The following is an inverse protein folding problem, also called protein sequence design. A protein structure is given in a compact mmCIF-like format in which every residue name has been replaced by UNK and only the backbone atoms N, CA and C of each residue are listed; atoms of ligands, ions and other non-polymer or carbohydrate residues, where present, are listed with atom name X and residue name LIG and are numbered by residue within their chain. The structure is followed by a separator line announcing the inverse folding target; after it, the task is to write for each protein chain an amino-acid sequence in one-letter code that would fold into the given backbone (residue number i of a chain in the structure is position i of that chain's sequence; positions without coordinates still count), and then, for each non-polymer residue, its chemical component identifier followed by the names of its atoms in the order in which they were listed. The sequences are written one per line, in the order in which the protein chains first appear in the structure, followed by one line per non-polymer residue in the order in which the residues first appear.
data_IF_442913036779
#
_entry.id   IF_442913036779
#
_cell.length_a   1.000
_cell.length_b   1.000
_cell.length_c   1.000
_cell.angle_alpha   90.00
_cell.angle_beta   90.00
_cell.angle_gamma   90.00
#
_symmetry.space_group_name_H-M   'P 1'
#
loop_
_entity.id
_entity.type
_entity.pdbx_description
1 polymer ?
#
# COMPACT_ATOMS: atom_id res chain seq x y z
N UNK A 1 -7.71 52.04 -19.30
CA UNK A 1 -7.38 51.00 -19.57
C UNK A 1 -6.79 50.62 -18.06
N UNK A 2 -8.10 50.56 -17.20
CA UNK A 2 -7.59 50.61 -15.45
C UNK A 2 -7.37 49.15 -15.65
N UNK A 3 -6.38 48.19 -15.12
CA UNK A 3 -6.16 46.86 -14.97
C UNK A 3 -6.69 46.58 -12.98
N UNK A 4 -8.00 46.14 -13.21
CA UNK A 4 -8.21 45.60 -12.13
C UNK A 4 -7.90 44.62 -11.78
N UNK A 5 -6.42 45.22 -10.86
CA UNK A 5 -5.78 43.89 -10.22
C UNK A 5 -6.78 43.57 -8.49
N UNK A 6 -7.59 42.69 -9.02
CA UNK A 6 -8.32 41.68 -8.02
C UNK A 6 -7.64 41.45 -6.79
N UNK A 7 -7.60 41.80 -5.89
CA UNK A 7 -6.50 41.50 -4.77
C UNK A 7 -7.40 40.89 -4.05
N UNK A 8 -7.20 39.09 -4.29
CA UNK A 8 -7.66 38.17 -3.84
C UNK A 8 -7.48 38.00 -2.52
N UNK A 9 -8.57 37.76 -1.58
CA UNK A 9 -8.99 37.70 -0.14
C UNK A 9 -7.84 36.62 0.60
N UNK A 10 -7.54 36.62 1.20
CA UNK A 10 -6.90 35.69 2.15
C UNK A 10 -7.43 34.24 2.13
N UNK A 11 -8.79 34.08 2.28
CA UNK A 11 -9.33 33.23 2.24
C UNK A 11 -9.17 32.38 0.86
N UNK A 12 -9.40 33.48 0.10
CA UNK A 12 -9.14 32.87 -1.34
C UNK A 12 -8.01 32.29 -1.89
N UNK A 13 -6.36 32.94 -1.34
CA UNK A 13 -5.51 32.25 -1.61
C UNK A 13 -5.33 31.11 -0.86
N UNK A 14 -6.34 31.03 0.72
CA UNK A 14 -5.98 29.37 1.06
C UNK A 14 -6.80 28.47 0.57
N UNK A 15 -8.04 28.69 0.57
CA UNK A 15 -8.87 27.87 -0.93
C UNK A 15 -8.14 27.00 -2.06
N UNK A 16 -7.29 27.99 -2.48
CA UNK A 16 -6.46 27.66 -3.94
C UNK A 16 -5.52 26.98 -3.50
N UNK A 17 -4.71 27.34 -2.74
CA UNK A 17 -3.88 26.06 -1.74
C UNK A 17 -4.37 24.70 -1.55
N UNK A 18 -5.37 24.75 -0.75
CA UNK A 18 -5.96 23.70 -0.36
C UNK A 18 -6.60 22.69 -1.78
N UNK A 19 -7.08 23.53 -2.58
CA UNK A 19 -7.56 23.04 -4.20
C UNK A 19 -6.32 22.18 -5.16
N UNK A 20 -5.44 23.18 -5.45
CA UNK A 20 -3.63 22.18 -5.09
C UNK A 20 -3.50 20.66 -4.57
N UNK A 21 -3.45 21.33 -3.34
CA UNK A 21 -3.48 19.69 -2.59
C UNK A 21 -4.30 18.79 -2.67
N UNK A 22 -5.64 18.71 -2.94
CA UNK A 22 -6.86 18.13 -3.66
C UNK A 22 -6.27 17.34 -4.88
N UNK A 23 -6.05 18.53 -5.44
CA UNK A 23 -5.44 17.99 -6.83
C UNK A 23 -4.01 17.21 -7.09
N UNK A 24 -3.10 17.64 -6.41
CA UNK A 24 -2.31 15.90 -5.91
C UNK A 24 -2.55 15.11 -5.39
N UNK A 25 -3.47 15.10 -4.11
CA UNK A 25 -4.11 14.03 -3.70
C UNK A 25 -4.99 13.05 -4.95
N UNK A 26 -5.46 13.73 -5.88
CA UNK A 26 -6.30 13.24 -6.76
C UNK A 26 -5.48 12.74 -8.23
N UNK A 27 -4.24 13.06 -8.16
CA UNK A 27 -3.53 12.46 -9.02
C UNK A 27 -2.62 11.25 -8.14
N UNK A 28 -2.11 11.14 -6.87
CA UNK A 28 -1.16 10.42 -6.20
C UNK A 28 -2.72 8.91 -6.28
N UNK A 29 -3.88 9.06 -5.72
CA UNK A 29 -5.03 8.12 -5.61
C UNK A 29 -4.69 7.36 -7.20
N UNK A 30 -4.68 8.23 -8.02
CA UNK A 30 -5.17 7.43 -9.37
C UNK A 30 -3.72 6.30 -9.78
N UNK A 31 -2.32 6.87 -9.39
CA UNK A 31 -1.14 6.13 -9.08
C UNK A 31 -1.46 4.94 -8.04
N UNK A 32 -2.26 5.25 -6.94
CA UNK A 32 -2.28 4.05 -6.06
C UNK A 32 -3.41 2.78 -6.79
N UNK A 33 -4.72 3.36 -7.63
CA UNK A 33 -5.23 2.40 -8.27
C UNK A 33 -4.51 1.88 -9.23
N UNK A 34 -3.68 2.47 -10.17
CA UNK A 34 -3.00 1.95 -10.65
C UNK A 34 -2.25 0.54 -10.80
N UNK A 35 -1.73 0.45 -9.37
CA UNK A 35 -1.25 -0.50 -8.50
C UNK A 35 -2.10 -1.40 -8.18
N UNK A 36 -2.92 -0.62 -7.68
CA UNK A 36 -4.20 -1.90 -7.32
C UNK A 36 -4.85 -3.47 -8.27
N UNK A 37 -5.26 -2.24 -9.21
CA UNK A 37 -5.71 -2.59 -10.35
C UNK A 37 -4.61 -4.13 -10.99
N UNK A 38 -3.52 -3.96 -10.99
CA UNK A 38 -1.91 -4.37 -11.44
C UNK A 38 -1.62 -5.72 -10.35
N UNK A 39 -2.09 -5.20 -9.30
CA UNK A 39 -1.85 -6.56 -8.57
C UNK A 39 -3.11 -7.29 -8.55
N UNK A 40 -4.38 -7.01 -8.46
CA UNK A 40 -5.81 -8.08 -8.76
C UNK A 40 -5.58 -8.75 -10.28
N UNK A 41 -5.13 -7.79 -11.19
CA UNK A 41 -5.11 -8.63 -12.50
C UNK A 41 -3.98 -10.03 -12.24
N UNK A 42 -2.98 -9.36 -11.42
CA UNK A 42 -1.62 -10.54 -11.67
C UNK A 42 -2.51 -11.49 -10.08
N UNK A 43 -3.09 -11.57 -9.30
CA UNK A 43 -3.30 -12.11 -8.10
C UNK A 43 -4.56 -13.00 -9.44
N UNK A 44 -5.65 -12.94 -9.74
CA UNK A 44 -6.59 -13.34 -10.67
C UNK A 44 -5.67 -14.65 -11.20
N UNK A 45 -4.71 -14.05 -11.84
CA UNK A 45 -4.01 -14.72 -13.03
C UNK A 45 -3.18 -16.28 -12.25
N UNK A 46 -2.57 -15.06 -10.97
CA UNK A 46 -0.97 -16.27 -10.54
C UNK A 46 -1.27 -16.65 -9.67
N UNK A 47 -2.09 -16.58 -8.68
CA UNK A 47 -2.14 -16.58 -7.18
C UNK A 47 -1.67 -18.09 -6.97
N UNK A 48 -2.48 -19.00 -7.45
CA UNK A 48 -2.40 -20.52 -7.13
C UNK A 48 -1.36 -20.78 -8.09
N UNK A 49 -0.66 -20.84 -9.11
CA UNK A 49 0.38 -21.21 -9.34
C UNK A 49 1.52 -20.92 -8.31
N UNK A 50 1.89 -19.54 -8.38
CA UNK A 50 2.43 -19.29 -7.04
C UNK A 50 2.83 -19.63 -5.68
N UNK A 51 1.42 -20.05 -5.25
CA UNK A 51 1.21 -20.89 -4.18
C UNK A 51 1.66 -22.69 -4.43
N UNK A 52 1.67 -23.16 -5.73
CA UNK A 52 2.05 -24.47 -6.07
C UNK A 52 3.42 -24.27 -6.21
N UNK A 53 3.93 -23.35 -6.35
CA UNK A 53 5.49 -22.85 -6.72
C UNK A 53 6.44 -23.18 -5.67
N UNK A 54 5.69 -22.30 -4.39
CA UNK A 54 6.00 -22.18 -2.92
C UNK A 54 6.22 -23.65 -2.09
N UNK A 55 5.03 -24.32 -2.24
CA UNK A 55 5.28 -25.77 -1.91
C UNK A 55 5.86 -26.64 -2.53
N UNK A 56 6.03 -26.59 -3.75
CA UNK A 56 6.90 -27.58 -4.38
C UNK A 56 8.32 -27.19 -3.83
N UNK A 57 8.96 -25.99 -3.43
CA UNK A 57 10.11 -25.60 -2.97
C UNK A 57 10.25 -26.08 -1.77
N UNK A 58 9.06 -25.86 -0.78
CA UNK A 58 9.57 -26.52 0.26
C UNK A 58 9.27 -27.66 0.78
N UNK A 59 8.90 -28.48 -0.30
CA UNK A 59 8.94 -30.18 -0.17
C UNK A 59 10.10 -30.53 -0.63
N UNK A 60 11.36 -29.82 -1.53
CA UNK A 60 12.42 -30.10 -2.10
C UNK A 60 13.26 -29.46 -1.00
N UNK A 61 13.28 -28.31 -0.52
CA UNK A 61 13.96 -27.65 0.54
C UNK A 61 13.37 -26.81 1.72
N UNK A 62 12.97 -27.70 2.72
CA UNK A 62 12.16 -27.78 4.27
C UNK A 62 13.23 -25.98 4.69
N UNK A 63 14.27 -26.71 4.41
CA UNK A 63 15.72 -25.73 5.60
C UNK A 63 15.41 -24.29 4.82
N UNK A 64 15.07 -24.16 3.56
CA UNK A 64 15.14 -22.97 3.01
C UNK A 64 14.14 -21.87 3.03
N UNK A 65 12.90 -22.94 2.64
CA UNK A 65 11.65 -22.56 1.94
C UNK A 65 10.64 -23.06 3.02
N UNK A 66 10.56 -21.89 4.35
CA UNK A 66 9.46 -22.03 5.36
C UNK A 66 7.72 -23.30 4.74
N UNK A 67 7.25 -23.41 5.68
CA UNK A 67 5.99 -23.86 5.54
C UNK A 67 4.73 -22.71 5.45
N UNK A 68 5.24 -21.13 6.20
CA UNK A 68 4.92 -20.31 6.44
C UNK A 68 5.57 -19.26 6.48
N UNK A 69 5.14 -18.20 5.29
CA UNK A 69 5.53 -16.55 5.93
C UNK A 69 5.26 -15.54 6.83
N UNK A 70 5.63 -15.26 8.18
CA UNK A 70 5.39 -14.36 9.46
C UNK A 70 5.04 -12.74 9.10
N UNK A 71 6.07 -12.50 7.90
CA UNK A 71 6.30 -11.19 7.38
C UNK A 71 7.10 -10.73 5.85
N UNK A 72 7.48 -9.77 5.32
CA UNK A 72 8.19 -9.50 4.13
C UNK A 72 9.36 -9.91 4.57
N UNK A 73 9.89 -9.28 5.55
CA UNK A 73 11.89 -9.43 5.64
C UNK A 73 12.00 -10.71 5.93
N UNK A 74 10.98 -11.63 6.67
CA UNK A 74 11.40 -13.27 6.29
C UNK A 74 11.34 -13.36 4.88
N UNK A 75 9.97 -13.52 3.95
CA UNK A 75 10.10 -13.90 2.62
C UNK A 75 11.45 -13.16 1.87
N UNK A 76 11.75 -12.27 1.99
CA UNK A 76 12.89 -11.23 1.67
C UNK A 76 14.22 -12.20 2.15
N UNK A 77 14.54 -12.98 3.06
CA UNK A 77 15.38 -13.39 3.70
C UNK A 77 15.39 -14.92 2.93
N UNK A 78 14.45 -15.60 2.43
CA UNK A 78 14.09 -16.70 2.11
C UNK A 78 14.58 -16.50 0.41
N UNK A 79 13.90 -15.65 0.05
CA UNK A 79 14.40 -15.33 -1.67
C UNK A 79 15.89 -15.10 -1.48
N UNK A 80 16.68 -14.42 -1.04
CA UNK A 80 18.16 -14.17 -0.73
C UNK A 80 18.79 -15.81 -0.78
N UNK A 81 18.14 -16.27 0.27
CA UNK A 81 19.19 -17.56 0.54
C UNK A 81 18.37 -18.87 -0.60
N UNK A 82 17.17 -19.16 -1.46
CA UNK A 82 16.87 -19.18 -2.60
C UNK A 82 17.76 -19.63 -3.61
N UNK A 83 18.11 -18.01 -3.85
CA UNK A 83 19.06 -16.98 -5.29
C UNK A 83 20.34 -17.78 -5.00
N UNK A 84 20.73 -18.26 -4.36
CA UNK A 84 22.27 -18.90 -3.69
C UNK A 84 22.52 -20.57 -3.61
N UNK A 85 21.16 -21.22 -3.79
CA UNK A 85 21.12 -22.59 -4.29
C UNK A 85 21.59 -23.00 -5.55
N UNK A 86 21.94 -23.84 -5.66
CA UNK A 86 22.68 -24.51 -7.09
C UNK A 86 21.72 -24.92 -7.91
N UNK A 87 21.46 -24.74 -9.26
CA UNK A 87 20.46 -24.68 -10.16
C UNK A 87 20.01 -26.01 -10.56
N UNK A 88 20.89 -27.31 -9.92
CA UNK A 88 20.44 -28.55 -10.65
C UNK A 88 19.50 -29.28 -10.14
N UNK A 89 18.53 -29.08 -11.08
CA UNK A 89 17.32 -29.67 -10.95
C UNK A 89 16.06 -29.92 -10.23
N UNK A 90 15.89 -28.60 -9.84
CA UNK A 90 15.08 -27.57 -9.07
C UNK A 90 14.04 -26.60 -9.57
N UNK A 91 12.94 -26.66 -9.46
CA UNK A 91 11.84 -25.50 -10.12
C UNK A 91 12.38 -24.00 -9.03
N UNK A 92 13.90 -23.95 -8.74
CA UNK A 92 14.03 -22.81 -8.14
C UNK A 92 13.88 -21.37 -8.89
N UNK A 93 14.47 -20.77 -10.42
CA UNK A 93 14.52 -20.16 -10.98
C UNK A 93 12.61 -19.78 -11.13
N UNK A 94 11.92 -20.71 -11.44
CA UNK A 94 10.80 -20.20 -11.55
C UNK A 94 9.92 -19.56 -10.45
N UNK A 95 10.37 -20.51 -9.33
CA UNK A 95 10.35 -19.84 -8.00
C UNK A 95 10.50 -18.36 -7.82
N UNK A 96 11.47 -18.47 -8.07
CA UNK A 96 12.34 -17.11 -7.76
C UNK A 96 11.95 -16.01 -8.35
N UNK A 97 11.28 -16.03 -10.01
CA UNK A 97 11.04 -15.52 -10.81
C UNK A 97 9.12 -14.86 -10.09
N UNK A 98 8.47 -15.79 -9.81
CA UNK A 98 7.21 -15.53 -8.78
C UNK A 98 7.35 -14.59 -7.55
N UNK A 99 8.21 -15.25 -7.01
CA UNK A 99 8.90 -14.42 -5.56
C UNK A 99 8.97 -12.86 -5.78
N UNK A 100 10.14 -12.50 -6.77
CA UNK A 100 10.31 -11.26 -7.63
C UNK A 100 8.77 -10.61 -8.15
N UNK A 101 8.19 -11.36 -8.89
CA UNK A 101 7.08 -10.35 -8.80
C UNK A 101 6.64 -9.62 -7.91
N UNK A 102 5.86 -10.73 -6.96
CA UNK A 102 5.57 -10.07 -5.47
C UNK A 102 6.62 -8.73 -4.65
N UNK A 103 7.59 -9.45 -4.94
CA UNK A 103 8.36 -8.19 -4.37
C UNK A 103 8.34 -7.01 -5.22
N UNK A 104 8.21 -7.03 -6.20
CA UNK A 104 8.28 -6.17 -7.54
C UNK A 104 7.02 -4.71 -6.53
N UNK A 105 5.75 -5.71 -6.54
CA UNK A 105 4.66 -5.02 -5.82
C UNK A 105 4.77 -4.37 -4.80
N UNK A 106 5.87 -5.28 -3.80
CA UNK A 106 5.78 -4.41 -2.37
C UNK A 106 6.96 -3.40 -2.81
N UNK A 107 7.87 -3.41 -3.77
CA UNK A 107 8.56 -2.22 -3.77
C UNK A 107 7.94 -0.97 -4.15
N UNK A 108 7.12 -0.96 -4.88
CA UNK A 108 6.23 -0.02 -5.78
C UNK A 108 5.25 0.23 -4.65
N UNK A 109 4.68 0.45 -3.73
CA UNK A 109 3.86 0.17 -3.11
C UNK A 109 4.60 1.24 -1.53
N UNK A 110 5.79 0.71 -1.78
CA UNK A 110 6.35 1.27 -0.53
C UNK A 110 6.72 2.76 -1.17
N UNK A 111 7.32 2.92 -2.40
CA UNK A 111 7.78 4.00 -3.17
C UNK A 111 6.39 4.96 -3.25
N UNK A 112 5.23 4.39 -3.28
CA UNK A 112 4.13 5.26 -3.57
C UNK A 112 3.86 5.68 -1.98
N UNK A 113 3.91 4.73 -1.04
CA UNK A 113 3.69 5.15 0.35
C UNK A 113 4.90 6.36 0.85
N UNK A 114 6.25 6.51 0.40
CA UNK A 114 7.23 7.53 0.54
C UNK A 114 6.50 9.04 0.25
N UNK A 115 5.66 8.66 -1.34
CA UNK A 115 5.03 9.70 -1.42
C UNK A 115 3.63 10.42 -0.98
N UNK A 116 3.01 9.16 -0.32
CA UNK A 116 1.75 9.82 0.61
C UNK A 116 2.32 10.41 1.80
N UNK A 117 3.28 10.07 2.17
CA UNK A 117 3.95 10.76 3.01
C UNK A 117 4.06 11.88 3.12
N UNK A 118 5.17 12.64 2.18
CA UNK A 118 4.93 13.80 1.74
C UNK A 118 4.19 14.43 1.40
N UNK A 119 3.02 13.89 0.63
CA UNK A 119 1.93 14.90 0.71
C UNK A 119 0.61 15.13 2.36
N UNK A 120 1.42 13.73 2.89
CA UNK A 120 0.10 14.21 3.94
C UNK A 120 1.24 15.19 4.79
N UNK A 121 2.79 15.08 5.25
CA UNK A 121 3.19 16.21 5.50
C UNK A 121 3.32 17.66 5.53
N UNK A 122 2.50 17.68 3.87
CA UNK A 122 2.34 19.33 3.42
C UNK A 122 0.73 19.69 3.77
N UNK A 123 -0.33 18.47 4.08
CA UNK A 123 -1.54 18.49 4.49
C UNK A 123 -1.42 19.12 5.77
N UNK A 124 -0.69 18.51 6.53
CA UNK A 124 -0.37 18.96 8.00
C UNK A 124 0.15 20.28 8.12
N UNK A 125 1.16 21.11 7.39
CA UNK A 125 1.16 22.00 7.38
C UNK A 125 0.32 23.06 6.81
N UNK A 126 -0.50 22.81 5.85
CA UNK A 126 -1.46 23.24 5.89
C UNK A 126 -2.93 23.46 6.55
N UNK A 127 -3.11 22.27 7.25
CA UNK A 127 -4.09 22.60 8.44
C UNK A 127 -3.50 23.17 9.76
N UNK A 128 -2.46 23.07 9.70
CA UNK A 128 -1.78 24.33 10.70
C UNK A 128 -1.64 25.97 10.58
N UNK A 129 -1.40 26.01 9.09
CA UNK A 129 -1.47 27.08 8.72
C UNK A 129 -3.10 28.17 8.61
N UNK A 130 -4.28 26.88 9.06
CA UNK A 130 -5.77 27.72 8.80
C UNK A 130 -6.10 28.18 10.27
N UNK A 131 -7.28 28.89 10.49
CA UNK A 131 -7.74 29.20 12.10
C UNK A 131 -8.97 28.07 11.52
N UNK A 132 -9.27 27.83 11.02
CA UNK A 132 -11.11 26.72 11.15
C UNK A 132 -10.55 25.54 9.63
N UNK A 133 -10.71 24.69 10.34
CA UNK A 133 -11.44 23.70 8.88
C UNK A 133 -12.97 23.19 9.56
N UNK A 134 -13.54 23.21 8.47
CA UNK A 134 -14.82 23.28 8.16
C UNK A 134 -15.29 21.51 9.35
N UNK A 135 -14.86 20.52 9.02
CA UNK A 135 -14.55 19.35 9.69
C UNK A 135 -12.99 18.40 10.22
N UNK A 136 -13.30 18.89 11.24
CA UNK A 136 -11.97 18.47 12.34
C UNK A 136 -11.96 16.62 12.20
N UNK A 137 -13.06 16.01 12.05
CA UNK A 137 -13.07 14.91 12.03
C UNK A 137 -12.73 14.11 11.52
N UNK A 138 -12.96 14.46 9.54
CA UNK A 138 -12.10 14.32 8.42
C UNK A 138 -10.16 14.24 8.41
N UNK A 139 -9.68 15.16 9.12
CA UNK A 139 -8.41 15.54 9.16
C UNK A 139 -7.70 14.21 10.43
N UNK A 140 -8.61 14.24 11.76
CA UNK A 140 -8.35 12.84 12.69
C UNK A 140 -8.24 11.86 11.72
N UNK A 141 -9.32 10.91 11.08
CA UNK A 141 -9.14 10.29 10.58
C UNK A 141 -8.39 9.65 9.38
N UNK A 142 -7.90 11.16 8.79
CA UNK A 142 -6.42 11.07 7.75
C UNK A 142 -5.68 10.31 8.74
N UNK A 143 -5.16 11.14 9.82
CA UNK A 143 -3.93 10.89 10.80
C UNK A 143 -4.34 9.75 11.07
N UNK A 144 -4.85 8.95 11.55
CA UNK A 144 -5.18 7.88 12.48
C UNK A 144 -4.95 6.72 11.22
N UNK A 145 -5.16 6.70 10.33
CA UNK A 145 -4.89 6.02 9.09
C UNK A 145 -3.55 6.14 8.59
N UNK A 146 -3.02 7.77 8.48
CA UNK A 146 -1.61 7.50 7.99
C UNK A 146 -0.68 6.79 9.28
N UNK A 147 -1.07 6.88 10.56
CA UNK A 147 -0.11 5.93 11.20
C UNK A 147 0.06 4.71 11.35
N UNK A 148 -1.31 4.34 11.46
CA UNK A 148 -1.51 2.74 10.77
C UNK A 148 -0.86 2.49 9.61
N UNK A 149 -1.21 3.23 8.72
CA UNK A 149 0.01 2.61 7.27
C UNK A 149 1.26 2.50 7.42
N UNK A 150 1.93 3.67 8.11
CA UNK A 150 3.32 3.79 8.61
C UNK A 150 3.76 3.14 9.48
N UNK A 151 2.99 1.96 10.21
CA UNK A 151 3.29 1.09 11.18
C UNK A 151 3.05 -0.33 10.28
N UNK A 152 1.61 -0.30 9.45
CA UNK A 152 1.53 -1.73 8.94
C UNK A 152 2.73 -2.15 7.57
N UNK A 153 3.02 -0.81 7.17
CA UNK A 153 4.16 -0.81 6.18
C UNK A 153 5.59 -1.32 6.79
N UNK A 154 5.67 -1.70 7.53
CA UNK A 154 7.08 -2.35 8.05
C UNK A 154 7.46 -3.29 7.33
N UNK A 155 8.63 -3.60 7.21
CA UNK A 155 8.71 -4.99 6.69
C UNK A 155 8.68 -6.19 7.65
N UNK A 156 9.18 -5.97 8.70
CA UNK A 156 8.55 -6.81 10.05
C UNK A 156 7.29 -7.23 10.64
N UNK A 157 6.50 -5.89 10.03
CA UNK A 157 4.97 -6.01 9.74
C UNK A 157 4.09 -7.68 9.96
N UNK A 158 3.91 -8.20 11.48
CA UNK A 158 3.13 -9.52 11.61
C UNK A 158 1.57 -9.62 10.47
N UNK A 159 2.09 -10.51 9.60
CA UNK A 159 1.13 -11.07 8.82
C UNK A 159 -0.33 -11.42 9.10
N UNK A 160 -0.04 -11.96 10.77
CA UNK A 160 -1.54 -12.61 11.69
C UNK A 160 -1.96 -11.84 11.91
N UNK A 161 -2.03 -10.03 11.78
CA UNK A 161 -2.75 -8.87 12.66
C UNK A 161 -3.83 -8.93 11.11
N UNK A 162 -3.23 -8.93 9.60
CA UNK A 162 -4.32 -9.06 8.69
C UNK A 162 -5.72 -9.87 8.74
N UNK A 163 -5.74 -10.68 9.43
CA UNK A 163 -6.40 -11.99 8.97
C UNK A 163 -7.52 -11.26 9.61
N UNK A 164 -8.37 -10.39 10.18
CA UNK A 164 -9.81 -10.24 10.90
C UNK A 164 -10.53 -9.18 10.61
N UNK A 165 -10.22 -8.69 9.05
CA UNK A 165 -10.78 -7.95 8.01
C UNK A 165 -11.90 -8.73 6.82
N UNK A 166 -13.34 -8.47 7.79
CA UNK A 166 -14.40 -9.38 6.66
C UNK A 166 -14.12 -8.63 5.33
N UNK A 167 -13.45 -7.34 4.79
CA UNK A 167 -13.47 -6.72 3.58
C UNK A 167 -12.58 -7.72 2.85
N UNK A 168 -11.97 -8.35 3.19
CA UNK A 168 -10.78 -9.26 2.14
C UNK A 168 -10.91 -10.21 1.33
N UNK A 169 -11.53 -9.93 0.58
CA UNK A 169 -12.34 -10.28 -0.59
C UNK A 169 -10.92 -11.63 -1.32
N UNK A 170 -10.16 -11.30 -0.89
CA UNK A 170 -8.31 -12.24 -1.17
C UNK A 170 -8.78 -13.65 -0.10
N UNK A 171 -9.29 -13.53 0.71
CA UNK A 171 -9.18 -14.62 1.94
C UNK A 171 -9.61 -16.03 1.46
N UNK A 172 -10.98 -15.63 0.63
CA UNK A 172 -12.43 -16.33 -0.11
C UNK A 172 -11.66 -16.74 -1.41
N UNK A 173 -10.94 -16.24 -1.51
CA UNK A 173 -10.11 -16.60 -3.01
C UNK A 173 -9.17 -17.73 -3.30
N UNK A 174 -7.98 -17.62 -1.62
CA UNK A 174 -6.70 -18.64 -1.76
C UNK A 174 -7.63 -19.99 -1.48
N UNK A 175 -7.29 -21.04 -2.30
CA UNK A 175 -7.44 -22.36 -2.14
C UNK A 175 -6.82 -23.00 -0.81
N UNK A 176 -7.46 -23.99 0.16
CA UNK A 176 -7.14 -24.61 1.29
C UNK A 176 -5.51 -24.74 1.40
N UNK A 177 -5.00 -25.55 0.80
CA UNK A 177 -3.59 -25.83 0.74
C UNK A 177 -2.59 -24.49 0.49
N UNK A 178 -3.22 -23.74 0.04
CA UNK A 178 -2.37 -22.36 0.10
C UNK A 178 -2.57 -21.27 0.94
N UNK A 179 -3.27 -21.31 2.05
CA UNK A 179 -3.44 -20.58 3.15
C UNK A 179 -2.59 -19.66 3.93
N UNK A 180 -1.67 -21.17 4.24
CA UNK A 180 -0.33 -20.48 5.13
C UNK A 180 0.24 -19.27 4.44
N UNK A 181 -0.17 -18.92 2.77
CA UNK A 181 0.89 -18.06 2.26
C UNK A 181 -0.30 -17.17 1.72
N UNK A 182 -1.60 -16.57 3.32
CA UNK A 182 -2.38 -15.55 2.55
C UNK A 182 -2.33 -14.33 3.40
N UNK A 183 -1.59 -14.19 4.55
CA UNK A 183 -0.74 -13.21 5.13
C UNK A 183 0.01 -12.84 3.91
N UNK A 184 0.80 -13.00 3.49
CA UNK A 184 1.74 -12.74 2.27
C UNK A 184 0.91 -12.01 0.89
N UNK A 185 -0.09 -12.35 0.99
CA UNK A 185 -0.75 -12.35 -0.86
C UNK A 185 -2.22 -11.36 -0.13
N UNK A 186 -2.01 -11.27 1.40
CA UNK A 186 -2.88 -9.77 1.33
C UNK A 186 -2.46 -8.54 2.18
N UNK A 187 -1.12 -8.58 2.43
CA UNK A 187 -0.62 -7.29 2.51
C UNK A 187 -0.40 -5.90 1.50
N UNK A 188 -0.08 -6.39 0.33
CA UNK A 188 0.22 -5.48 -0.25
C UNK A 188 -1.51 -4.33 -0.56
N UNK A 189 -2.78 -5.38 -0.82
CA UNK A 189 -3.60 -5.42 -1.22
C UNK A 189 -4.24 -4.20 0.30
N UNK A 190 -4.26 -4.74 1.33
CA UNK A 190 -4.20 -4.32 2.56
C UNK A 190 -4.16 -3.01 2.60
N UNK A 191 -2.65 -3.34 2.76
CA UNK A 191 -2.07 -1.70 2.59
C UNK A 191 -2.43 -0.30 1.59
N UNK A 192 -3.18 -0.92 0.26
CA UNK A 192 -3.57 -0.42 -0.62
C UNK A 192 -4.65 0.34 -0.47
N UNK A 193 -5.68 -0.63 0.20
CA UNK A 193 -6.72 0.12 0.64
C UNK A 193 -6.59 1.21 1.52
N UNK A 194 -6.38 1.02 2.63
CA UNK A 194 -5.91 2.74 3.75
C UNK A 194 -5.26 3.27 3.07
N UNK A 195 -3.90 3.50 1.96
CA UNK A 195 -3.53 4.70 1.39
C UNK A 195 -4.48 4.69 0.62
N UNK A 196 -5.40 4.55 0.04
CA UNK A 196 -6.41 4.79 -1.02
C UNK A 196 -7.53 5.82 -0.01
N UNK A 197 -7.80 5.47 0.85
CA UNK A 197 -8.79 5.90 1.97
C UNK A 197 -8.37 7.34 2.53
N UNK A 198 -6.68 7.37 3.11
CA UNK A 198 -6.30 8.49 3.18
C UNK A 198 -6.29 9.54 2.04
N UNK A 199 -6.04 8.98 0.67
CA UNK A 199 -6.08 10.09 -0.18
C UNK A 199 -7.67 10.70 -0.80
N UNK A 200 -8.60 9.73 -0.50
CA UNK A 200 -9.72 10.04 -0.58
C UNK A 200 -10.34 10.65 0.80
N UNK A 201 -10.34 10.89 1.56
CA UNK A 201 -10.29 11.32 2.98
C UNK A 201 -9.59 12.80 3.02
N UNK A 202 -8.67 12.77 2.47
CA UNK A 202 -7.46 14.00 2.18
C UNK A 202 -8.56 14.67 1.32
N UNK A 203 -9.14 15.00 0.09
CA UNK A 203 -9.65 15.36 -0.48
C UNK A 203 -11.27 16.18 -0.30
N UNK A 204 -11.31 15.26 0.95
CA UNK A 204 -12.87 15.80 1.43
C UNK A 204 -12.73 16.98 2.08
N UNK A 205 -11.42 17.24 2.56
CA UNK A 205 -11.06 18.45 4.04
C UNK A 205 -11.46 19.14 3.11
N UNK A 206 -12.41 20.50 3.80
CA UNK A 206 -12.69 21.81 3.27
C UNK A 206 -12.45 23.12 4.65
N UNK A 207 -12.49 24.09 3.94
CA UNK A 207 -12.30 25.46 4.62
C UNK A 207 -13.73 25.93 5.74
N UNK A 208 -13.72 26.29 6.86
CA UNK A 208 -14.50 27.41 7.22
C UNK A 208 -14.59 28.60 6.73
N UNK A 209 -14.97 29.26 6.09
CA UNK A 209 -15.09 31.18 6.07
C UNK A 209 -15.31 31.90 7.82
N UNK A 210 -14.48 31.92 7.97
CA UNK A 210 -14.31 33.15 9.21
C UNK A 210 -15.51 34.44 8.94
#
# INVERSE_FOLDING_TARGET
MTTNQHVSSAFEVKMNELDLLKSQFSKHLRSLNGLKFQYMDWFNRRHKHFGELLTLVHMKLPCIMPSRFDCIAHFQKCHDCLSKVSKTRLPTDKCLAAMNELLQFWRRLKTLLCQSESLYKRLCEFCASVSRLRDHRVKRLVDELQERLKTEANDCFDFGLIHETRDNLYTYKVALPYQCFHGLLSLTPHLLKTAIDVCYLSSKIHLEKA
#
